data_IF_241934422590
#
_entry.id   IF_241934422590
#
_cell.length_a   1.000
_cell.length_b   1.000
_cell.length_c   1.000
_cell.angle_alpha   90.00
_cell.angle_beta   90.00
_cell.angle_gamma   90.00
#
_symmetry.space_group_name_H-M   'P 1'
#
loop_
_entity.id
_entity.type
_entity.pdbx_description
1 polymer ?
#
# COMPACT_ATOMS: atom_id res chain seq x y z
N UNK A 1 27.78 16.12 -25.25
CA UNK A 1 28.82 14.31 -24.56
C UNK A 1 28.50 13.35 -26.00
N UNK A 2 29.41 12.61 -26.84
CA UNK A 2 29.09 12.13 -27.85
C UNK A 2 27.83 10.72 -27.53
N UNK A 3 27.17 10.82 -28.91
CA UNK A 3 25.87 9.61 -28.49
C UNK A 3 26.44 8.36 -28.53
N UNK A 4 27.63 8.12 -28.65
CA UNK A 4 28.13 6.62 -29.08
C UNK A 4 28.47 6.54 -27.11
N UNK A 5 29.23 7.73 -26.85
CA UNK A 5 29.01 7.70 -24.76
C UNK A 5 27.78 7.57 -23.84
N UNK A 6 26.54 8.20 -24.60
CA UNK A 6 25.18 7.54 -24.21
C UNK A 6 25.21 6.10 -24.64
N UNK A 7 24.80 6.15 -26.01
CA UNK A 7 24.47 4.61 -25.90
C UNK A 7 25.52 3.78 -25.26
N UNK A 8 26.75 3.73 -24.98
CA UNK A 8 27.37 2.86 -23.87
C UNK A 8 26.93 3.02 -22.18
N UNK A 9 26.50 3.85 -22.44
CA UNK A 9 26.01 4.27 -20.21
C UNK A 9 25.11 3.21 -20.62
N UNK A 10 23.80 3.69 -21.76
CA UNK A 10 22.79 2.89 -21.97
C UNK A 10 23.03 1.12 -21.67
N UNK A 11 24.23 1.04 -22.07
CA UNK A 11 24.48 -0.69 -22.06
C UNK A 11 25.07 -1.27 -20.62
N UNK A 12 25.40 -0.36 -19.96
CA UNK A 12 25.68 -0.62 -18.48
C UNK A 12 24.49 -0.78 -17.98
N UNK A 13 23.90 -2.22 -17.21
CA UNK A 13 22.92 -2.43 -16.80
C UNK A 13 22.83 -2.10 -15.16
N UNK A 14 21.75 -0.99 -14.87
CA UNK A 14 21.85 -0.01 -13.82
C UNK A 14 21.49 -1.77 -12.98
N UNK A 15 22.09 -2.04 -11.75
CA UNK A 15 22.15 -2.36 -11.15
C UNK A 15 20.69 -2.48 -10.19
N UNK A 16 20.42 -3.98 -11.31
CA UNK A 16 18.67 -4.29 -10.47
C UNK A 16 18.56 -4.48 -9.34
N UNK A 17 18.39 -3.21 -8.55
CA UNK A 17 17.90 -3.46 -6.69
C UNK A 17 17.06 -3.22 -6.55
N UNK A 18 16.26 -3.73 -5.19
CA UNK A 18 15.28 -3.35 -4.52
C UNK A 18 15.14 -3.82 -3.83
N UNK A 19 15.06 -2.61 -2.77
CA UNK A 19 14.72 -2.91 -1.06
C UNK A 19 13.11 -3.09 -0.91
N UNK A 20 12.77 -4.05 -0.66
CA UNK A 20 11.67 -4.53 0.20
C UNK A 20 11.26 -4.14 1.23
N UNK A 21 9.73 -4.22 1.73
CA UNK A 21 9.51 -4.60 3.90
C UNK A 21 8.45 -5.43 3.52
N UNK A 22 8.86 -6.59 4.46
CA UNK A 22 8.03 -7.82 4.55
C UNK A 22 8.04 -8.44 5.47
N UNK A 23 7.32 -8.40 6.85
CA UNK A 23 7.18 -8.39 8.15
C UNK A 23 8.02 -7.41 9.17
N UNK A 24 7.86 -6.33 8.09
CA UNK A 24 8.85 -5.23 9.05
C UNK A 24 10.24 -5.41 8.58
N UNK A 25 11.09 -6.50 8.11
CA UNK A 25 12.30 -7.10 7.93
C UNK A 25 11.98 -6.51 6.29
N UNK A 26 13.54 -5.53 6.20
CA UNK A 26 14.18 -5.20 4.99
C UNK A 26 14.83 -6.30 4.23
N UNK A 27 14.16 -6.50 2.48
CA UNK A 27 14.92 -7.54 2.20
C UNK A 27 15.42 -6.91 0.84
N UNK A 28 16.55 -7.31 0.53
CA UNK A 28 17.75 -7.15 -0.75
C UNK A 28 17.12 -8.16 -1.90
N UNK A 29 16.39 -7.54 -3.09
CA UNK A 29 16.35 -8.09 -4.07
C UNK A 29 17.50 -7.33 -5.05
N UNK A 30 18.51 -7.97 -5.67
CA UNK A 30 19.80 -7.73 -6.21
C UNK A 30 19.27 -8.62 -7.33
N UNK A 31 19.31 -8.35 -9.11
CA UNK A 31 19.42 -8.84 -10.44
C UNK A 31 18.23 -10.01 -10.20
N UNK A 32 16.92 -9.79 -9.67
CA UNK A 32 15.76 -10.33 -9.34
C UNK A 32 15.65 -11.81 -8.84
N UNK A 33 16.77 -11.75 -7.66
CA UNK A 33 16.72 -12.75 -6.47
C UNK A 33 16.86 -12.13 -5.15
N UNK A 34 16.28 -12.02 -4.21
CA UNK A 34 16.45 -12.01 -3.08
C UNK A 34 17.43 -12.57 -2.22
N UNK A 35 18.60 -11.74 -1.89
CA UNK A 35 19.31 -12.28 -1.50
C UNK A 35 20.05 -12.40 0.33
N UNK A 36 19.10 -10.80 0.72
CA UNK A 36 19.49 -11.01 2.11
C UNK A 36 17.84 -10.38 2.91
N UNK A 37 17.77 -10.68 4.00
CA UNK A 37 16.73 -10.15 4.70
C UNK A 37 17.25 -9.39 6.34
N UNK A 38 17.33 -8.33 6.72
CA UNK A 38 17.06 -8.08 7.90
C UNK A 38 16.83 -8.93 9.05
N UNK A 39 17.25 -8.87 10.41
CA UNK A 39 15.98 -9.40 11.01
C UNK A 39 14.46 -8.42 11.74
N UNK A 40 13.38 -9.36 11.69
CA UNK A 40 12.18 -8.60 11.79
C UNK A 40 11.95 -8.31 13.60
N UNK A 41 11.31 -7.15 12.99
CA UNK A 41 10.79 -6.41 14.04
C UNK A 41 9.82 -6.67 14.62
N UNK A 42 8.64 -8.10 14.21
CA UNK A 42 7.86 -8.13 14.54
C UNK A 42 7.11 -9.74 14.51
N UNK A 43 6.81 -10.27 15.18
CA UNK A 43 6.31 -11.88 15.25
C UNK A 43 5.18 -11.86 14.81
N UNK A 44 4.09 -10.98 14.04
CA UNK A 44 2.97 -11.44 12.85
C UNK A 44 2.66 -10.12 12.01
N UNK A 45 2.10 -10.10 11.04
CA UNK A 45 1.50 -9.28 10.58
C UNK A 45 0.51 -9.62 9.80
N UNK A 46 -0.68 -9.24 10.23
CA UNK A 46 -1.95 -9.79 9.41
C UNK A 46 -1.71 -9.64 8.10
N UNK A 47 -1.45 -8.21 7.42
CA UNK A 47 -1.27 -8.56 6.05
C UNK A 47 -0.81 -9.90 5.26
N UNK A 48 0.71 -9.88 5.82
CA UNK A 48 1.54 -11.27 5.31
C UNK A 48 1.18 -12.61 5.79
N UNK A 49 0.20 -12.43 7.09
CA UNK A 49 -0.19 -13.91 7.74
C UNK A 49 -1.74 -14.14 6.16
N UNK A 50 -2.45 -13.36 5.84
CA UNK A 50 -3.57 -13.34 5.04
C UNK A 50 -3.04 -14.02 4.00
N UNK A 51 -2.05 -13.12 3.38
CA UNK A 51 -1.58 -13.42 1.84
C UNK A 51 -1.23 -14.81 1.52
N UNK A 52 -0.33 -14.92 2.75
CA UNK A 52 0.52 -16.48 2.98
C UNK A 52 -0.13 -17.71 3.17
N UNK A 53 -1.17 -18.13 3.73
CA UNK A 53 -2.60 -18.40 4.02
C UNK A 53 -3.05 -18.50 2.71
N UNK A 54 -3.05 -17.69 1.79
CA UNK A 54 -3.95 -17.96 0.86
C UNK A 54 -3.03 -18.29 -0.31
N UNK A 55 -1.82 -18.27 -0.31
CA UNK A 55 -0.86 -18.37 -1.98
C UNK A 55 0.37 -18.56 -1.88
N UNK A 56 0.62 -19.12 -0.10
CA UNK A 56 2.13 -19.51 0.13
C UNK A 56 2.12 -20.81 0.44
N UNK A 57 1.41 -22.05 0.44
CA UNK A 57 1.86 -23.41 0.25
C UNK A 57 2.48 -23.74 1.84
N UNK A 58 3.35 -25.14 1.79
CA UNK A 58 4.06 -25.21 2.88
C UNK A 58 4.86 -24.64 3.33
N UNK A 59 5.92 -23.64 2.32
CA UNK A 59 6.96 -22.94 2.17
C UNK A 59 6.33 -21.68 3.34
N UNK A 60 5.16 -21.07 2.91
CA UNK A 60 4.52 -20.21 4.13
C UNK A 60 4.30 -20.76 5.53
N UNK A 61 3.55 -21.94 5.85
CA UNK A 61 3.68 -22.55 7.19
C UNK A 61 4.57 -22.55 7.69
N UNK A 62 5.48 -23.10 7.56
CA UNK A 62 6.73 -23.08 7.69
C UNK A 62 7.43 -21.94 8.55
N UNK A 63 7.24 -20.64 7.30
CA UNK A 63 7.85 -19.40 7.86
C UNK A 63 6.63 -18.26 8.90
N UNK A 64 5.75 -18.96 8.94
CA UNK A 64 4.92 -18.58 9.95
C UNK A 64 5.07 -19.15 11.40
N UNK A 65 5.35 -20.09 11.48
CA UNK A 65 6.04 -20.84 12.31
C UNK A 65 7.33 -20.67 13.16
N UNK A 66 8.18 -20.38 12.32
CA UNK A 66 9.56 -19.64 12.42
C UNK A 66 9.38 -18.37 13.19
N UNK A 67 8.75 -17.43 12.80
CA UNK A 67 8.12 -16.15 12.96
C UNK A 67 8.20 -16.14 14.56
N UNK A 68 6.64 -17.13 14.77
CA UNK A 68 5.69 -17.42 16.33
C UNK A 68 7.09 -17.62 17.28
N UNK A 69 8.21 -18.97 16.91
CA UNK A 69 8.85 -19.04 17.70
C UNK A 69 10.10 -18.16 17.40
N UNK A 70 10.50 -17.46 17.39
CA UNK A 70 11.35 -16.46 17.38
C UNK A 70 12.92 -16.65 16.79
N UNK A 71 12.60 -18.34 16.01
CA UNK A 71 13.77 -18.73 15.31
C UNK A 71 14.40 -17.47 13.79
N UNK A 72 15.36 -16.30 14.04
CA UNK A 72 15.77 -15.60 13.57
C UNK A 72 16.30 -15.77 12.49
N UNK A 73 17.79 -16.97 12.40
CA UNK A 73 17.83 -17.22 11.28
C UNK A 73 16.91 -17.73 10.45
N UNK A 74 15.97 -18.65 10.89
CA UNK A 74 15.48 -19.79 9.85
C UNK A 74 14.42 -18.70 9.37
N UNK A 75 13.57 -17.84 9.96
CA UNK A 75 12.82 -16.67 9.42
C UNK A 75 13.48 -16.13 8.57
N UNK A 76 14.70 -15.58 8.66
CA UNK A 76 15.03 -14.95 7.79
C UNK A 76 15.51 -15.89 6.25
N UNK A 77 15.97 -16.24 6.18
CA UNK A 77 16.06 -17.87 5.23
C UNK A 77 14.70 -18.76 4.53
N UNK A 78 13.92 -18.84 5.65
CA UNK A 78 12.40 -19.00 4.97
C UNK A 78 11.87 -17.67 4.41
N UNK A 79 11.96 -16.44 4.63
CA UNK A 79 11.41 -14.83 4.01
C UNK A 79 12.45 -15.22 3.04
N UNK A 80 13.67 -15.41 2.12
CA UNK A 80 14.24 -14.99 1.23
C UNK A 80 13.66 -16.31 0.17
N UNK A 81 13.61 -17.88 0.64
CA UNK A 81 13.14 -18.66 -0.07
C UNK A 81 11.87 -18.55 -0.41
N UNK A 82 10.94 -17.70 0.87
CA UNK A 82 9.52 -17.90 0.00
C UNK A 82 9.42 -16.74 -1.08
N UNK A 83 9.77 -15.52 -1.04
CA UNK A 83 10.28 -14.55 -2.17
C UNK A 83 10.84 -14.88 -3.39
N UNK A 84 11.50 -15.88 -3.30
CA UNK A 84 12.39 -16.16 -4.45
C UNK A 84 11.29 -17.27 -5.11
N UNK A 85 10.90 -18.44 -4.44
CA UNK A 85 9.91 -18.98 -4.75
C UNK A 85 8.36 -18.78 -5.55
N UNK A 86 8.06 -17.67 -4.66
CA UNK A 86 6.63 -17.42 -4.97
C UNK A 86 6.06 -16.05 -5.47
N UNK A 87 7.24 -15.03 -4.84
CA UNK A 87 6.88 -13.61 -5.01
C UNK A 87 7.82 -13.45 -6.34
N UNK A 88 8.90 -13.43 -6.65
CA UNK A 88 9.54 -13.69 -8.37
C UNK A 88 9.37 -14.70 -9.30
N UNK A 89 9.11 -15.83 -8.74
CA UNK A 89 8.63 -16.96 -9.70
C UNK A 89 7.61 -16.63 -10.52
N UNK A 90 6.12 -16.07 -9.51
CA UNK A 90 4.83 -14.98 -10.37
C UNK A 90 5.01 -13.74 -11.14
N UNK A 91 6.66 -13.31 -11.34
CA UNK A 91 6.91 -12.82 -11.97
C UNK A 91 6.77 -10.66 -11.34
N UNK A 92 6.81 -10.92 -10.10
CA UNK A 92 6.69 -9.80 -9.15
C UNK A 92 8.25 -8.96 -9.53
N UNK A 93 8.13 -7.94 -9.63
CA UNK A 93 9.76 -7.51 -9.68
C UNK A 93 10.16 -7.14 -11.24
N UNK A 94 9.35 -7.78 -11.76
CA UNK A 94 9.85 -8.35 -13.49
C UNK A 94 9.48 -6.69 -13.99
N UNK A 95 10.53 -6.54 -15.64
CA UNK A 95 10.42 -5.70 -15.99
C UNK A 95 9.56 -5.87 -17.00
N UNK A 96 9.15 -7.07 -18.09
CA UNK A 96 8.05 -7.84 -18.33
C UNK A 96 7.01 -7.84 -17.92
N UNK A 97 6.39 -7.47 -16.40
CA UNK A 97 4.90 -7.70 -16.10
C UNK A 97 3.42 -6.37 -16.56
N UNK A 98 2.76 -6.91 -16.92
CA UNK A 98 1.93 -5.73 -17.00
C UNK A 98 1.10 -4.93 -16.41
N UNK A 99 1.46 -3.83 -17.10
CA UNK A 99 1.53 -2.14 -16.20
C UNK A 99 0.21 -1.83 -16.40
N UNK A 100 -1.06 -2.53 -16.84
CA UNK A 100 -2.44 -2.16 -17.08
C UNK A 100 -3.26 -3.62 -17.11
N UNK A 101 -3.84 -3.23 -15.68
CA UNK A 101 -4.39 -4.50 -14.97
C UNK A 101 -5.70 -4.29 -14.04
N UNK A 102 -6.66 -4.90 -14.31
CA UNK A 102 -7.77 -4.52 -12.88
C UNK A 102 -8.10 -5.31 -11.72
N UNK A 103 -7.00 -6.42 -11.65
CA UNK A 103 -7.89 -7.49 -10.83
C UNK A 103 -7.80 -6.56 -9.32
N UNK A 104 -8.42 -6.99 -8.37
CA UNK A 104 -8.22 -6.50 -6.91
C UNK A 104 -7.62 -7.74 -6.40
N UNK A 105 -6.66 -7.67 -5.77
CA UNK A 105 -6.10 -8.53 -4.32
C UNK A 105 -6.77 -8.18 -3.30
N UNK A 106 -7.05 -7.31 -2.88
CA UNK A 106 -7.46 -7.42 -1.39
C UNK A 106 -8.74 -6.33 -1.45
N UNK A 107 -9.75 -6.85 -0.74
CA UNK A 107 -10.80 -5.96 -0.53
C UNK A 107 -10.41 -4.41 0.07
N UNK A 108 -9.49 -4.18 1.02
CA UNK A 108 -9.73 -2.93 0.98
C UNK A 108 -7.78 -2.16 1.21
N UNK A 109 -7.53 -2.41 -0.29
CA UNK A 109 -6.06 -2.25 -0.49
C UNK A 109 -6.31 -0.87 -0.86
N UNK A 110 -4.97 -0.10 -0.55
CA UNK A 110 -4.90 1.21 -1.18
C UNK A 110 -5.35 1.31 -2.71
N UNK A 111 -4.16 0.64 -3.84
CA UNK A 111 -5.06 0.65 -5.02
C UNK A 111 -6.21 0.56 -5.20
N UNK A 112 -6.95 -0.52 -4.96
CA UNK A 112 -7.90 -0.95 -4.88
C UNK A 112 -9.02 0.36 -5.07
N UNK A 113 -8.94 1.23 -3.61
CA UNK A 113 -9.70 2.25 -3.34
C UNK A 113 -9.60 3.42 -4.29
N UNK A 114 -7.83 3.50 -4.59
CA UNK A 114 -8.13 4.57 -5.60
C UNK A 114 -8.31 3.93 -7.20
N UNK A 115 -7.90 2.87 -7.87
CA UNK A 115 -8.38 2.45 -8.93
C UNK A 115 -10.59 2.86 -9.05
N UNK A 116 -10.99 2.29 -7.89
CA UNK A 116 -12.68 2.47 -7.57
C UNK A 116 -12.66 4.26 -7.61
N UNK A 117 -12.32 4.93 -6.74
CA UNK A 117 -11.85 6.37 -7.35
C UNK A 117 -11.74 7.06 -8.57
N UNK A 118 -11.04 6.61 -9.16
CA UNK A 118 -10.13 6.89 -10.54
C UNK A 118 -11.51 6.46 -11.79
N UNK A 119 -12.36 5.37 -11.30
CA UNK A 119 -13.33 4.91 -12.37
C UNK A 119 -14.64 5.78 -12.05
N UNK A 120 -14.83 6.23 -10.69
CA UNK A 120 -15.88 7.18 -10.26
C UNK A 120 -15.52 8.62 -10.86
N UNK A 121 -14.65 8.87 -11.21
CA UNK A 121 -13.88 10.41 -11.65
C UNK A 121 -13.94 11.24 -10.30
N UNK A 122 -13.55 10.54 -8.94
CA UNK A 122 -13.29 11.19 -7.70
C UNK A 122 -12.04 11.55 -7.82
N UNK A 123 -11.14 11.39 -8.01
CA UNK A 123 -9.76 11.82 -8.24
C UNK A 123 -9.26 11.46 -9.75
N UNK A 124 -8.35 12.60 -10.14
CA UNK A 124 -7.82 12.59 -11.41
C UNK A 124 -6.48 11.60 -12.10
N UNK A 125 -5.89 11.77 -10.37
CA UNK A 125 -4.74 10.54 -10.73
C UNK A 125 -4.40 9.89 -9.20
N UNK A 126 -3.77 9.24 -9.28
CA UNK A 126 -2.69 8.51 -8.16
C UNK A 126 -1.33 8.68 -7.92
N UNK A 127 -0.84 8.92 -6.60
CA UNK A 127 0.50 9.07 -6.48
C UNK A 127 1.03 7.59 -6.05
N UNK A 128 1.52 6.83 -6.61
CA UNK A 128 2.05 5.62 -6.07
C UNK A 128 3.96 5.07 -6.11
N UNK A 129 3.82 4.11 -5.52
CA UNK A 129 5.74 3.50 -6.11
C UNK A 129 5.46 2.39 -7.26
N UNK A 130 6.41 2.30 -7.84
CA UNK A 130 6.26 1.31 -9.07
C UNK A 130 7.83 0.49 -8.63
N UNK A 131 8.20 -0.50 -8.63
CA UNK A 131 9.35 -1.08 -8.74
C UNK A 131 9.86 -0.52 -10.00
N UNK A 132 11.56 -0.48 -10.06
CA UNK A 132 11.98 -0.30 -11.15
C UNK A 132 11.80 1.41 -11.53
N UNK A 133 10.83 2.38 -10.68
CA UNK A 133 10.65 3.35 -11.32
C UNK A 133 10.42 4.62 -10.19
N UNK A 134 10.74 3.83 -8.78
CA UNK A 134 10.44 4.53 -8.09
C UNK A 134 8.75 5.67 -7.84
N UNK A 135 8.63 6.64 -7.63
CA UNK A 135 7.59 7.66 -7.23
C UNK A 135 6.88 7.39 -8.84
N UNK A 136 5.44 7.53 -9.31
CA UNK A 136 4.98 7.31 -9.95
C UNK A 136 3.45 7.80 -10.16
N UNK A 137 3.06 9.00 -11.12
CA UNK A 137 1.51 9.39 -11.32
C UNK A 137 0.59 8.07 -12.28
N UNK A 138 -0.06 7.65 -12.16
CA UNK A 138 -1.27 6.95 -12.84
C UNK A 138 -2.25 8.01 -12.93
N UNK A 139 -3.06 7.49 -14.11
CA UNK A 139 -4.25 8.36 -14.45
C UNK A 139 -6.06 7.63 -15.32
N UNK A 140 -5.53 6.10 -14.90
CA UNK A 140 -6.12 5.57 -14.87
C UNK A 140 -6.56 4.07 -14.21
N UNK A 141 -7.78 3.69 -13.98
CA UNK A 141 -8.07 2.32 -12.84
C UNK A 141 -7.02 1.36 -12.94
N UNK A 142 -7.00 1.25 -14.70
CA UNK A 142 -5.90 -0.28 -15.13
C UNK A 142 -4.53 -0.02 -14.69
N UNK A 143 -4.02 1.17 -14.74
CA UNK A 143 -2.78 1.77 -14.84
C UNK A 143 -2.03 1.85 -13.14
N UNK A 144 -3.16 2.22 -12.28
CA UNK A 144 -3.08 2.40 -10.83
C UNK A 144 -2.83 0.73 -10.31
N UNK A 145 -4.06 0.24 -10.42
CA UNK A 145 -3.51 -1.59 -10.31
C UNK A 145 -2.49 -2.09 -11.06
N UNK A 146 -1.85 -1.72 -12.39
CA UNK A 146 -1.00 -2.77 -12.85
C UNK A 146 0.06 -2.26 -12.58
N UNK A 147 0.56 -0.90 -11.85
CA UNK A 147 1.89 -0.21 -11.64
C UNK A 147 2.19 -0.69 -9.97
N UNK A 148 1.39 -1.22 -9.46
CA UNK A 148 1.57 -1.97 -7.74
C UNK A 148 1.36 -3.50 -8.04
N UNK A 149 0.21 -4.30 -8.72
CA UNK A 149 0.44 -5.61 -9.51
C UNK A 149 0.22 -6.13 -7.67
N UNK A 150 1.24 -6.65 -7.13
CA UNK A 150 1.16 -7.24 -6.16
C UNK A 150 2.14 -7.58 -5.13
N UNK A 151 2.16 -5.71 -4.97
CA UNK A 151 3.38 -5.41 -4.73
C UNK A 151 3.21 -4.73 -3.42
N UNK A 152 3.92 -5.13 -1.93
CA UNK A 152 3.91 -4.68 -0.59
C UNK A 152 4.25 -4.36 0.10
N UNK A 153 5.21 -3.06 -0.64
CA UNK A 153 6.33 -2.74 -0.01
C UNK A 153 7.63 -2.26 -0.58
N UNK A 154 7.72 -1.98 -1.35
CA UNK A 154 9.12 -1.19 -2.51
C UNK A 154 9.50 -0.16 -1.13
N UNK A 155 10.59 0.17 -0.53
CA UNK A 155 11.39 1.05 -0.29
C UNK A 155 12.46 1.45 -0.84
N UNK A 156 13.35 1.07 -1.62
CA UNK A 156 14.21 1.93 -2.48
C UNK A 156 13.95 0.66 -3.61
N UNK A 157 14.16 1.18 -4.87
CA UNK A 157 14.74 0.61 -6.31
C UNK A 157 15.35 1.77 -7.26
N UNK A 158 16.18 0.78 -8.21
CA UNK A 158 17.00 1.53 -9.20
C UNK A 158 15.42 1.63 -10.54
N UNK A 159 16.26 2.56 -11.44
CA UNK A 159 15.39 2.97 -12.67
C UNK A 159 16.11 1.55 -13.50
N UNK A 160 14.78 1.33 -14.12
CA UNK A 160 14.71 0.15 -15.20
C UNK A 160 14.42 0.61 -17.11
N UNK A 161 15.49 1.27 -17.94
CA UNK A 161 15.26 1.55 -19.01
C UNK A 161 13.84 1.16 -19.80
N UNK A 162 14.07 -0.25 -20.12
CA UNK A 162 12.38 -0.59 -20.62
C UNK A 162 11.29 -0.94 -19.92
N UNK A 163 11.41 -0.47 -18.72
CA UNK A 163 10.35 0.26 -17.84
C UNK A 163 9.90 1.51 -17.90
N UNK A 164 10.82 2.35 -18.21
CA UNK A 164 10.51 4.16 -18.78
C UNK A 164 9.86 3.50 -19.62
N UNK A 165 10.20 2.99 -20.92
CA UNK A 165 9.45 2.92 -21.89
C UNK A 165 8.52 2.70 -22.35
N UNK A 166 7.55 1.43 -21.31
CA UNK A 166 6.52 0.82 -20.95
C UNK A 166 5.95 1.90 -20.53
N UNK A 167 6.30 2.89 -19.46
CA UNK A 167 5.54 3.27 -18.37
C UNK A 167 5.32 4.47 -19.56
N UNK A 168 5.87 5.48 -20.64
CA UNK A 168 5.65 6.53 -21.15
C UNK A 168 4.35 5.65 -22.49
N UNK A 169 4.52 5.00 -22.77
CA UNK A 169 3.38 3.65 -23.76
C UNK A 169 1.77 3.86 -22.80
N UNK A 170 2.49 3.46 -22.04
CA UNK A 170 0.98 2.81 -21.21
C UNK A 170 0.30 4.39 -20.58
N UNK A 171 1.21 5.46 -20.57
CA UNK A 171 0.01 6.54 -19.65
C UNK A 171 0.51 6.79 -18.39
N UNK A 172 1.84 6.02 -17.68
CA UNK A 172 2.24 6.34 -16.52
C UNK A 172 3.58 7.19 -16.44
N UNK A 173 3.30 8.25 -15.20
CA UNK A 173 4.31 9.09 -15.14
C UNK A 173 5.58 9.07 -14.65
N UNK A 174 6.35 8.57 -14.39
CA UNK A 174 7.50 8.51 -13.79
C UNK A 174 8.06 9.57 -13.06
N UNK A 175 8.04 9.84 -11.40
CA UNK A 175 8.20 11.56 -11.14
C UNK A 175 9.57 11.44 -11.44
N UNK A 176 10.20 10.47 -11.39
CA UNK A 176 11.99 10.57 -10.91
C UNK A 176 12.78 9.50 -11.97
N UNK A 177 12.52 9.53 -13.56
CA UNK A 177 12.57 8.48 -14.29
C UNK A 177 14.09 8.25 -14.26
N UNK A 178 14.98 8.51 -13.92
CA UNK A 178 16.52 8.46 -13.90
C UNK A 178 17.09 7.96 -12.28
N UNK A 179 16.68 8.26 -11.59
CA UNK A 179 16.89 7.50 -9.99
C UNK A 179 16.31 6.83 -9.44
N UNK A 180 14.72 6.42 -9.87
CA UNK A 180 13.63 5.77 -9.22
C UNK A 180 13.69 5.99 -7.86
N UNK A 181 14.00 7.08 -7.27
CA UNK A 181 13.83 7.85 -6.28
C UNK A 181 11.90 7.76 -5.72
N UNK A 182 12.12 7.23 -4.61
CA UNK A 182 10.48 7.16 -3.68
C UNK A 182 10.36 8.37 -2.62
N UNK A 183 9.72 9.74 -3.38
CA UNK A 183 9.35 10.79 -2.23
C UNK A 183 7.93 10.76 -2.68
N UNK A 184 6.65 10.52 -1.73
CA UNK A 184 5.38 10.83 -1.69
C UNK A 184 5.18 12.41 -2.14
N UNK A 185 5.66 13.30 -1.13
CA UNK A 185 6.06 15.10 -1.14
C UNK A 185 5.94 15.22 -2.44
N UNK A 186 7.30 14.79 -2.99
CA UNK A 186 7.73 15.81 -4.00
C UNK A 186 6.66 14.92 -5.74
N UNK A 187 6.19 13.82 -5.09
CA UNK A 187 5.14 13.27 -6.46
C UNK A 187 3.71 14.25 -5.86
N UNK A 188 3.19 14.70 -5.18
CA UNK A 188 2.23 15.25 -4.65
C UNK A 188 2.59 16.66 -5.53
N UNK A 189 3.73 17.35 -5.24
CA UNK A 189 4.23 18.66 -5.94
C UNK A 189 4.15 18.73 -7.54
N UNK A 190 4.77 17.66 -7.77
CA UNK A 190 4.46 17.34 -9.47
C UNK A 190 2.92 17.25 -9.68
N UNK A 191 2.39 16.59 -9.20
CA UNK A 191 1.14 16.33 -9.44
C UNK A 191 0.28 17.91 -9.88
N UNK A 192 0.51 18.85 -8.53
CA UNK A 192 -0.13 19.71 -8.58
C UNK A 192 0.63 20.64 -9.76
N UNK A 193 1.93 20.53 -10.24
CA UNK A 193 2.65 20.99 -11.20
C UNK A 193 2.19 20.86 -12.93
N UNK A 194 1.95 19.31 -13.03
CA UNK A 194 0.78 19.07 -13.99
C UNK A 194 -0.64 19.42 -14.11
N UNK A 195 -0.84 20.55 -12.96
CA UNK A 195 -2.32 20.84 -13.39
C UNK A 195 -3.17 19.92 -12.55
N UNK A 196 -2.98 19.16 -12.30
CA UNK A 196 -3.35 18.12 -11.30
C UNK A 196 -4.61 18.55 -10.46
N UNK A 197 -5.63 18.37 -10.26
CA UNK A 197 -6.61 18.94 -8.95
C UNK A 197 -7.29 17.92 -7.89
N UNK A 198 -7.20 17.14 -8.48
CA UNK A 198 -8.15 16.20 -7.55
C UNK A 198 -7.43 15.06 -7.28
N UNK A 199 -6.31 14.39 -6.24
CA UNK A 199 -5.80 13.00 -7.04
C UNK A 199 -5.36 12.69 -5.45
N UNK A 200 -4.58 11.48 -5.26
CA UNK A 200 -4.73 10.52 -4.05
C UNK A 200 -3.17 10.26 -4.26
N UNK A 201 -2.55 10.02 -3.23
CA UNK A 201 -1.07 9.96 -2.45
C UNK A 201 -0.85 8.80 -1.21
N UNK A 202 -0.21 8.01 -2.03
CA UNK A 202 0.02 7.06 -0.39
C UNK A 202 1.77 7.27 -0.12
N UNK A 203 1.49 6.89 1.49
CA UNK A 203 2.72 7.65 2.05
C UNK A 203 2.95 6.02 2.81
N UNK A 204 4.22 5.84 3.46
CA UNK A 204 4.49 4.39 3.99
C UNK A 204 5.37 4.13 5.05
N UNK A 205 5.28 3.73 5.56
CA UNK A 205 6.31 3.56 7.08
C UNK A 205 7.06 5.20 7.56
N UNK A 206 8.29 5.22 7.65
CA UNK A 206 8.54 6.80 7.82
C UNK A 206 8.36 7.65 6.89
N UNK A 207 7.73 7.69 5.94
CA UNK A 207 7.10 8.65 4.86
C UNK A 207 6.31 9.23 5.52
N UNK A 208 5.58 8.36 6.19
CA UNK A 208 4.02 9.09 6.98
C UNK A 208 4.40 10.10 8.42
N UNK A 209 5.25 9.67 8.39
CA UNK A 209 6.06 11.68 8.91
C UNK A 209 6.26 12.95 8.38
N UNK A 210 5.82 12.81 7.46
CA UNK A 210 5.70 13.97 6.25
C UNK A 210 4.06 14.58 5.81
N UNK A 211 3.09 13.44 6.40
CA UNK A 211 1.86 13.81 6.07
C UNK A 211 1.30 15.39 6.06
N UNK A 212 2.07 16.04 7.08
CA UNK A 212 1.66 17.45 7.36
C UNK A 212 2.28 18.13 6.21
N UNK A 213 3.34 18.22 5.83
CA UNK A 213 4.07 18.72 4.75
C UNK A 213 2.79 18.51 3.00
N UNK A 214 2.14 16.90 3.11
CA UNK A 214 1.88 16.94 1.97
C UNK A 214 0.41 17.59 2.31
N UNK A 215 -0.07 17.79 3.66
CA UNK A 215 -1.25 19.18 3.77
C UNK A 215 -1.06 20.19 3.26
N UNK A 216 0.08 21.00 3.43
CA UNK A 216 0.58 22.34 3.52
C UNK A 216 0.51 22.66 1.84
N UNK A 217 0.16 21.38 0.89
CA UNK A 217 0.04 21.90 -0.39
C UNK A 217 -1.01 22.25 -1.20
N UNK A 218 -2.11 21.28 -0.28
CA UNK A 218 -3.76 21.80 -0.55
C UNK A 218 -3.75 23.34 -0.47
N UNK A 219 -5.00 23.58 -1.53
CA UNK A 219 -5.19 24.98 -1.41
C UNK A 219 -6.92 25.49 -2.22
N UNK A 220 -7.44 25.87 -2.38
CA UNK A 220 -8.80 26.05 -2.85
C UNK A 220 -9.20 25.32 -3.88
N UNK A 221 -7.70 25.00 -4.67
CA UNK A 221 -8.23 24.77 -5.92
C UNK A 221 -7.95 23.24 -5.98
N UNK A 222 -7.47 22.44 -5.46
CA UNK A 222 -6.59 21.50 -5.07
C UNK A 222 -6.67 20.52 -3.57
N UNK A 223 -7.12 19.49 -4.22
CA UNK A 223 -7.92 18.35 -3.28
C UNK A 223 -7.01 17.16 -3.41
N UNK A 224 -5.79 16.63 -2.15
CA UNK A 224 -4.71 15.73 -2.30
C UNK A 224 -5.56 14.95 -1.08
N UNK A 225 -5.93 13.77 -1.24
CA UNK A 225 -6.27 12.26 -0.69
C UNK A 225 -5.15 11.46 0.29
N UNK A 226 -4.72 11.66 1.44
CA UNK A 226 -3.65 11.21 1.59
C UNK A 226 -4.14 10.01 2.19
N UNK A 227 -3.16 9.00 2.05
CA UNK A 227 -3.65 7.60 2.16
C UNK A 227 -2.06 6.67 2.96
N UNK A 228 -1.93 6.64 4.34
CA UNK A 228 -1.49 6.47 5.14
C UNK A 228 -1.06 5.05 5.13
N UNK A 229 -0.62 4.40 4.54
CA UNK A 229 -0.47 2.66 4.44
C UNK A 229 1.03 2.54 5.86
N UNK A 230 1.62 1.32 5.70
CA UNK A 230 2.57 0.25 6.44
C UNK A 230 2.88 0.73 7.67
N UNK A 231 1.72 0.60 8.57
CA UNK A 231 2.31 1.49 10.29
C UNK A 231 3.06 0.66 10.48
N UNK A 232 4.42 -0.53 10.40
CA UNK A 232 5.02 -1.25 10.56
C UNK A 232 6.10 -0.50 10.97
N UNK A 233 6.68 -0.63 12.70
CA UNK A 233 7.76 0.10 13.23
C UNK A 233 7.48 1.46 13.26
N UNK A 234 6.25 1.72 12.84
CA UNK A 234 6.10 3.57 13.31
C UNK A 234 6.18 3.88 14.16
N UNK A 235 6.78 5.06 14.64
CA UNK A 235 6.88 5.48 16.11
C UNK A 235 5.41 6.70 16.05
N UNK A 236 5.42 6.50 17.87
CA UNK A 236 3.94 7.34 18.30
C UNK A 236 4.20 9.05 17.60
N UNK A 237 5.40 9.43 17.69
CA UNK A 237 5.04 10.74 16.76
C UNK A 237 4.89 10.53 15.31
N UNK A 238 5.36 9.78 14.42
CA UNK A 238 4.28 9.40 13.43
C UNK A 238 3.15 9.08 13.06
N UNK A 239 2.86 7.82 14.09
CA UNK A 239 1.41 8.13 14.44
C UNK A 239 0.60 8.71 14.72
N UNK A 240 0.93 10.03 15.51
CA UNK A 240 0.31 11.14 15.61
C UNK A 240 0.13 12.01 13.90
N UNK A 241 0.94 11.90 13.25
CA UNK A 241 0.71 13.14 11.86
C UNK A 241 -0.10 11.86 11.23
N UNK A 242 -0.28 10.57 10.90
CA UNK A 242 -1.27 9.59 10.30
C UNK A 242 -2.54 10.29 11.15
N UNK A 243 -2.86 10.51 12.50
CA UNK A 243 -4.16 10.79 12.61
C UNK A 243 -4.45 12.00 12.29
N UNK A 244 -3.51 12.84 12.30
CA UNK A 244 -3.80 13.84 12.22
C UNK A 244 -4.05 14.50 10.44
N UNK A 245 -3.27 13.92 9.71
CA UNK A 245 -3.40 14.44 8.50
C UNK A 245 -3.50 13.39 7.43
N UNK A 246 -3.66 11.91 8.13
CA UNK A 246 -4.07 10.52 6.88
C UNK A 246 -5.79 11.17 7.09
N UNK A 247 -6.08 10.90 5.22
CA UNK A 247 -7.85 10.65 5.38
C UNK A 247 -8.28 9.10 5.54
N UNK A 248 -7.27 8.31 5.37
CA UNK A 248 -7.96 6.79 5.58
C UNK A 248 -5.99 6.43 5.78
N UNK A 249 -6.18 5.76 6.75
CA UNK A 249 -5.19 5.08 7.74
C UNK A 249 -4.86 3.60 7.62
N UNK A 250 -4.14 2.49 7.25
CA UNK A 250 -3.81 1.64 7.20
C UNK A 250 -3.13 1.00 8.54
N UNK A 251 -3.46 -0.07 9.98
CA UNK A 251 -3.30 0.08 11.13
C UNK A 251 -2.84 -1.24 11.19
N UNK A 252 -2.50 -1.85 10.37
CA UNK A 252 -1.54 -3.43 10.40
C UNK A 252 -0.02 -2.85 11.44
N UNK A 253 -0.26 -3.97 11.91
CA UNK A 253 1.30 -4.12 12.92
C UNK A 253 1.87 -2.97 14.00
N UNK A 254 1.41 -2.24 13.85
CA UNK A 254 1.18 -1.02 14.91
C UNK A 254 0.27 -0.97 15.98
N UNK A 255 0.60 -1.19 17.41
CA UNK A 255 0.10 -0.52 18.43
C UNK A 255 -0.04 0.97 18.58
N UNK A 256 0.85 1.63 18.42
CA UNK A 256 1.05 3.26 18.21
C UNK A 256 -0.09 3.65 17.32
N UNK A 257 -0.07 2.99 16.10
CA UNK A 257 -1.22 3.35 15.22
C UNK A 257 -2.56 3.42 15.88
N UNK A 258 -2.84 2.01 16.31
CA UNK A 258 -4.23 1.29 17.00
C UNK A 258 -4.59 2.22 18.45
N UNK A 259 -3.36 3.01 18.88
CA UNK A 259 -4.14 3.60 20.18
C UNK A 259 -4.12 5.44 19.70
N UNK A 260 -3.66 5.64 18.80
CA UNK A 260 -3.09 7.19 18.74
C UNK A 260 -4.67 7.41 17.35
N UNK A 261 -4.19 6.74 16.55
CA UNK A 261 -5.27 6.47 15.11
C UNK A 261 -6.88 5.82 15.81
N UNK A 262 -7.19 5.15 15.70
CA UNK A 262 -8.16 4.10 16.35
C UNK A 262 -8.96 5.00 16.57
N UNK A 263 -8.65 5.50 17.93
CA UNK A 263 -9.89 6.47 18.96
C UNK A 263 -10.69 7.52 18.14
N UNK A 264 -10.07 7.86 16.92
CA UNK A 264 -10.45 9.89 16.02
C UNK A 264 -10.67 8.71 14.80
N UNK A 265 -10.70 7.84 14.58
CA UNK A 265 -11.38 7.72 13.32
C UNK A 265 -12.67 7.66 13.20
N UNK A 266 -13.64 8.27 12.22
CA UNK A 266 -14.90 7.93 12.26
C UNK A 266 -15.59 7.00 11.56
N UNK A 267 -15.03 6.12 11.04
CA UNK A 267 -15.28 4.85 10.12
C UNK A 267 -13.87 4.01 10.41
N UNK A 268 -14.50 2.51 10.18
CA UNK A 268 -13.59 1.36 9.78
C UNK A 268 -13.89 0.23 8.73
N UNK A 269 -13.35 -0.26 7.90
CA UNK A 269 -13.29 -1.23 6.82
C UNK A 269 -11.89 -1.99 7.05
N UNK A 270 -12.89 -3.16 7.21
CA UNK A 270 -11.89 -4.52 7.29
C UNK A 270 -12.02 -4.67 9.11
N UNK A 271 -11.51 -6.12 9.65
CA UNK A 271 -11.16 -6.39 10.97
C UNK A 271 -9.94 -6.81 11.19
N UNK A 272 -9.61 -8.29 10.15
CA UNK A 272 -7.81 -8.47 10.28
C UNK A 272 -6.91 -7.66 9.65
N UNK A 273 -7.13 -6.37 8.59
CA UNK A 273 -6.26 -5.69 8.50
C UNK A 273 -6.96 -3.96 8.32
N UNK A 274 -7.39 -3.44 9.83
CA UNK A 274 -7.99 -2.33 10.13
C UNK A 274 -7.78 -1.06 9.33
N UNK A 275 -8.49 -0.95 8.25
CA UNK A 275 -8.38 0.46 7.63
C UNK A 275 -9.54 1.65 8.31
N UNK A 276 -8.59 2.48 8.83
CA UNK A 276 -9.51 3.78 9.61
C UNK A 276 -9.40 4.79 8.65
N UNK A 277 -10.73 5.45 8.52
CA UNK A 277 -11.27 6.50 8.12
C UNK A 277 -11.45 7.88 8.92
N UNK A 278 -10.37 8.74 8.60
CA UNK A 278 -10.37 9.66 9.34
C UNK A 278 -11.27 11.00 9.43
N UNK A 279 -11.58 11.24 8.07
CA UNK A 279 -12.42 12.51 7.72
C UNK A 279 -13.35 12.29 6.80
N UNK A 280 -14.53 12.79 6.56
CA UNK A 280 -15.54 12.60 5.33
C UNK A 280 -14.88 12.44 4.08
N UNK A 281 -14.24 13.26 3.75
CA UNK A 281 -13.81 13.10 2.17
C UNK A 281 -12.99 11.49 2.27
N UNK A 282 -12.42 11.00 3.08
CA UNK A 282 -12.04 9.46 2.93
C UNK A 282 -12.76 8.55 2.89
N UNK A 283 -14.20 9.29 3.59
CA UNK A 283 -15.44 8.20 3.61
C UNK A 283 -16.12 8.39 2.29
N UNK A 284 -16.23 9.58 1.50
CA UNK A 284 -16.61 9.26 0.01
C UNK A 284 -15.89 8.59 -0.42
N UNK A 285 -14.16 8.79 -0.70
CA UNK A 285 -13.34 8.09 -1.27
C UNK A 285 -13.55 6.86 -1.62
N UNK A 286 -14.33 5.96 -0.08
CA UNK A 286 -13.62 4.67 0.27
C UNK A 286 -14.94 3.89 -0.60
N UNK A 287 -16.43 4.65 -0.97
CA UNK A 287 -18.21 4.22 -1.31
C UNK A 287 -17.77 3.57 -2.30
N UNK A 288 -17.38 3.99 -3.56
CA UNK A 288 -17.01 3.12 -4.50
C UNK A 288 -16.36 2.14 -4.64
N UNK A 289 -15.38 2.02 -3.62
CA UNK A 289 -14.94 0.19 -3.22
C UNK A 289 -16.10 -0.44 -2.75
N UNK A 290 -16.56 0.32 -1.21
CA UNK A 290 -18.10 -0.32 -0.77
C UNK A 290 -18.94 -1.60 -2.21
N UNK A 291 -19.51 -0.81 -2.93
CA UNK A 291 -20.59 -0.60 -3.72
C UNK A 291 -19.31 -1.55 -4.63
N UNK A 292 -18.54 -1.43 -4.96
CA UNK A 292 -18.03 -2.82 -5.83
C UNK A 292 -17.26 -3.59 -5.11
N UNK A 293 -17.55 -4.09 -4.16
CA UNK A 293 -17.23 -5.25 -3.63
C UNK A 293 -18.93 -5.79 -3.07
N UNK A 294 -19.65 -5.43 -2.75
CA UNK A 294 -20.97 -5.68 -2.57
C UNK A 294 -22.07 -4.46 -3.11
N UNK A 295 -22.66 -4.97 -4.41
CA UNK A 295 -23.35 -3.73 -5.02
C UNK A 295 -24.64 -3.24 -3.87
N UNK A 296 -25.14 -4.17 -3.42
CA UNK A 296 -26.20 -3.94 -2.43
C UNK A 296 -26.16 -3.52 -0.87
N UNK A 297 -24.73 -2.95 -0.33
CA UNK A 297 -24.44 -2.17 0.62
C UNK A 297 -24.73 -0.68 0.24
N UNK A 298 -25.87 -0.05 1.26
CA UNK A 298 -25.87 1.28 0.99
C UNK A 298 -25.12 1.84 1.65
N UNK A 299 -23.77 2.45 1.35
CA UNK A 299 -22.79 3.10 1.97
C UNK A 299 -23.21 4.45 2.61
N UNK A 300 -24.34 5.33 1.96
CA UNK A 300 -25.38 6.42 2.04
C UNK A 300 -26.18 6.30 3.73
N UNK A 301 -26.37 5.08 4.21
CA UNK A 301 -26.99 4.56 5.20
C UNK A 301 -25.98 4.89 6.43
N UNK A 302 -24.15 4.57 6.17
CA UNK A 302 -23.95 5.24 6.96
C UNK A 302 -23.34 6.19 7.55
N UNK A 303 -23.56 6.68 8.98
CA UNK A 303 -23.02 7.79 9.59
C UNK A 303 -21.76 8.10 10.18
N UNK A 304 -20.76 8.63 9.35
CA UNK A 304 -19.65 8.35 10.13
C UNK A 304 -19.50 9.21 11.52
N UNK A 305 -18.69 8.72 12.57
CA UNK A 305 -19.07 8.85 13.63
C UNK A 305 -17.44 8.36 14.55
N UNK A 306 -16.59 9.06 16.03
CA UNK A 306 -16.03 8.87 16.12
C UNK A 306 -16.64 7.61 17.89
N UNK A 307 -15.49 6.77 18.21
CA UNK A 307 -15.93 6.55 19.96
C UNK A 307 -16.46 5.14 19.28
N UNK A 308 -16.71 4.46 20.66
CA UNK A 308 -17.19 3.09 20.29
C UNK A 308 -18.61 2.73 19.38
N UNK A 309 -19.10 3.96 18.92
CA UNK A 309 -20.23 3.61 18.13
C UNK A 309 -19.87 4.16 16.73
N UNK A 310 -18.55 3.98 16.22
CA UNK A 310 -18.10 4.07 14.65
C UNK A 310 -18.51 2.98 13.84
N UNK A 311 -19.00 3.18 13.08
CA UNK A 311 -19.09 2.30 12.01
C UNK A 311 -18.23 1.42 11.46
N UNK A 312 -18.25 -0.04 11.67
CA UNK A 312 -17.10 -0.83 11.29
C UNK A 312 -17.90 -1.41 10.18
N UNK A 313 -17.43 -2.11 8.34
CA UNK A 313 -17.56 -2.16 7.80
C UNK A 313 -17.07 -3.85 7.26
N UNK A 314 -17.08 -5.07 7.40
CA UNK A 314 -16.39 -5.82 6.85
C UNK A 314 -17.59 -6.88 6.71
N UNK A 315 -16.83 -8.52 6.21
CA UNK A 315 -17.33 -9.06 5.47
C UNK A 315 -18.01 -10.49 6.54
N UNK A 316 -19.22 -10.60 6.49
CA UNK A 316 -20.17 -11.75 6.63
C UNK A 316 -20.60 -12.61 5.75
N UNK A 317 -19.38 -13.41 5.39
CA UNK A 317 -19.97 -14.47 4.46
C UNK A 317 -19.60 -13.72 3.02
N UNK A 318 -20.42 -13.59 2.28
CA UNK A 318 -20.31 -12.93 0.94
C UNK A 318 -20.86 -11.66 1.04
N UNK A 319 -21.28 -10.70 2.42
CA UNK A 319 -21.57 -9.65 2.10
C UNK A 319 -21.42 -8.61 3.12
N UNK A 320 -21.70 -7.40 2.64
CA UNK A 320 -20.71 -6.17 4.20
C UNK A 320 -21.80 -6.11 5.02
N UNK A 321 -21.45 -6.00 6.37
CA UNK A 321 -22.32 -5.82 6.94
C UNK A 321 -21.57 -4.43 7.66
N UNK A 322 -22.28 -3.77 8.45
CA UNK A 322 -22.22 -2.34 9.47
C UNK A 322 -22.21 -3.07 10.97
N UNK A 323 -21.15 -3.16 11.58
CA UNK A 323 -21.55 -3.04 12.91
C UNK A 323 -20.80 -1.68 13.27
N UNK A 324 -20.95 -1.65 15.33
CA UNK A 324 -20.35 -0.53 16.41
C UNK A 324 -19.18 -1.06 16.70
N UNK A 325 -18.15 -0.41 16.46
CA UNK A 325 -16.42 -0.70 17.12
C UNK A 325 -16.33 -1.37 18.62
N UNK A 326 -17.45 -0.99 19.54
CA UNK A 326 -17.35 -2.05 20.53
C UNK A 326 -17.67 -2.77 20.51
N UNK A 327 -18.47 -3.72 19.37
CA UNK A 327 -19.11 -4.50 19.42
C UNK A 327 -17.99 -6.14 18.71
N UNK A 328 -17.21 -5.28 17.99
CA UNK A 328 -16.24 -5.90 16.89
C UNK A 328 -16.13 -7.42 17.94
N UNK A 329 -15.74 -7.39 19.09
CA UNK A 329 -15.57 -8.77 19.95
C UNK A 329 -16.58 -9.92 19.77
N UNK A 330 -17.86 -9.41 19.75
CA UNK A 330 -19.14 -10.81 19.60
C UNK A 330 -19.04 -10.93 18.23
N UNK A 331 -18.74 -10.25 17.10
CA UNK A 331 -18.70 -10.48 16.01
C UNK A 331 -18.19 -10.84 14.70
N UNK A 332 -16.64 -11.04 15.55
CA UNK A 332 -15.96 -11.11 14.23
C UNK A 332 -15.43 -12.86 14.13
N UNK A 333 -16.18 -13.12 12.98
CA UNK A 333 -15.77 -14.76 12.05
C UNK A 333 -14.26 -14.54 11.37
N UNK A 334 -13.86 -13.24 11.15
CA UNK A 334 -12.55 -12.92 10.76
C UNK A 334 -11.16 -13.28 11.35
N UNK A 335 -11.05 -13.44 12.64
CA UNK A 335 -10.52 -13.65 13.61
C UNK A 335 -9.53 -14.88 14.04
N UNK A 336 -8.31 -15.65 12.97
CA UNK A 336 -7.39 -16.46 13.45
C UNK A 336 -7.17 -16.14 15.13
N UNK A 337 -6.98 -15.33 15.46
CA UNK A 337 -7.36 -15.07 17.03
C UNK A 337 -7.21 -13.70 17.46
N UNK A 338 -8.56 -13.23 18.55
CA UNK A 338 -9.09 -12.14 18.79
C UNK A 338 -7.64 -11.22 19.17
N UNK A 339 -7.97 -10.27 18.28
CA UNK A 339 -7.00 -9.13 19.13
C UNK A 339 -6.67 -8.72 20.29
N UNK A 340 -5.57 -9.64 20.82
CA UNK A 340 -4.95 -9.13 22.12
C UNK A 340 -3.77 -7.97 21.94
#
# INVERSE_FOLDING_TARGET
MPLRFLAFLEQIPYPEIHILRMFGSYVLIFRGEAVYATPSPIRYCPLMYKLLKEVGGPAASRLLEDFRMEREIESREGLLRLINEIILSQGAYRPDRPLNVCEANVSFGASEIMMDALSGHMIDAAALVMNGMGSVLTFTPGTTQGVVQRMTGCFFTTPHSLLLDRCLEEGVYPVFPFTGSIDPLASAREALRLGIRRFAVTTAASYNSRLDEIACLENSGSVIYRLALCATAVDRPTAAKMSDHGDIVWSCASSHVREVVAPRAIAQVGLKIPVYIMTQRGFELIKPRLKAIDPQFDAETVIPVTGGRRPVICHRGNRLEMIPADQIRDSCSDCPSPLI
#
